data_IF_509471952792
#
_entry.id   IF_509471952792
#
_cell.length_a   1.000
_cell.length_b   1.000
_cell.length_c   1.000
_cell.angle_alpha   90.00
_cell.angle_beta   90.00
_cell.angle_gamma   90.00
#
_symmetry.space_group_name_H-M   'P 1'
#
loop_
_entity.id
_entity.type
_entity.pdbx_description
1 polymer ?
#
# COMPACT_ATOMS: atom_id res chain seq x y z
N UNK A 1 31.02 -0.52 18.99
CA UNK A 1 30.55 -0.49 17.83
C UNK A 1 31.76 -0.65 16.41
N UNK A 2 31.94 -1.39 15.54
CA UNK A 2 32.65 -1.63 14.68
C UNK A 2 32.85 -0.22 13.65
N UNK A 3 33.12 0.16 12.95
CA UNK A 3 33.27 0.75 11.87
C UNK A 3 32.63 0.06 10.46
N UNK A 4 33.07 -1.39 10.33
CA UNK A 4 32.43 -2.53 9.25
C UNK A 4 30.91 -2.54 9.44
N UNK A 5 30.29 -2.91 10.73
CA UNK A 5 29.25 -2.68 11.46
C UNK A 5 28.40 -1.48 10.62
N UNK A 6 28.84 -0.45 10.98
CA UNK A 6 28.43 0.50 11.31
C UNK A 6 28.02 1.00 9.35
N UNK A 7 29.12 0.72 8.62
CA UNK A 7 28.93 1.10 7.14
C UNK A 7 27.89 -0.41 6.81
N UNK A 8 28.05 -1.25 7.17
CA UNK A 8 26.90 -2.37 6.32
C UNK A 8 25.66 -1.98 6.94
N UNK A 9 25.25 -1.38 8.59
CA UNK A 9 24.04 -0.66 8.51
C UNK A 9 24.23 0.28 7.78
N UNK A 10 24.83 0.91 7.34
CA UNK A 10 24.26 2.39 6.01
C UNK A 10 23.78 1.60 4.85
N UNK A 11 24.70 0.78 4.36
CA UNK A 11 24.12 -0.18 3.13
C UNK A 11 22.77 -0.86 3.52
N UNK A 12 22.52 -1.06 4.46
CA UNK A 12 21.47 -2.07 4.91
C UNK A 12 20.19 -1.01 4.41
N UNK A 13 20.58 0.34 5.30
CA UNK A 13 19.42 1.42 5.55
C UNK A 13 18.85 1.71 4.16
N UNK A 14 20.38 2.01 3.16
CA UNK A 14 20.01 2.45 1.68
C UNK A 14 19.40 1.91 0.92
N UNK A 15 19.59 0.56 0.73
CA UNK A 15 19.19 -0.59 0.26
C UNK A 15 17.83 -0.76 0.33
N UNK A 16 17.10 -1.11 1.86
CA UNK A 16 16.04 -0.79 1.99
C UNK A 16 14.93 0.18 1.58
N UNK A 17 15.19 1.32 2.14
CA UNK A 17 14.64 2.31 2.08
C UNK A 17 14.48 2.81 0.53
N UNK A 18 16.07 3.42 0.21
CA UNK A 18 16.13 3.77 -1.33
C UNK A 18 15.17 2.44 -2.47
N UNK A 19 15.49 1.57 -1.89
CA UNK A 19 14.96 0.75 -3.23
C UNK A 19 13.18 0.62 -3.38
N UNK A 20 12.54 0.87 -1.73
CA UNK A 20 11.45 0.93 -1.39
C UNK A 20 11.12 2.15 -2.50
N UNK A 21 11.25 3.35 -2.06
CA UNK A 21 11.15 4.75 -2.59
C UNK A 21 11.36 4.45 -4.03
N UNK A 22 12.08 4.01 -5.04
CA UNK A 22 12.30 4.07 -5.75
C UNK A 22 11.42 2.96 -6.25
N UNK A 23 10.66 1.96 -6.21
CA UNK A 23 9.76 1.10 -6.14
C UNK A 23 8.06 1.54 -6.10
N UNK A 24 8.17 2.45 -5.33
CA UNK A 24 6.94 3.39 -5.21
C UNK A 24 6.95 4.62 -6.18
N UNK A 25 8.01 5.42 -6.37
CA UNK A 25 7.85 6.06 -7.80
C UNK A 25 7.64 5.45 -8.80
N UNK A 26 8.45 4.40 -9.43
CA UNK A 26 8.30 3.68 -10.81
C UNK A 26 6.82 3.03 -10.48
N UNK A 27 6.36 2.31 -9.47
CA UNK A 27 4.82 2.59 -9.89
C UNK A 27 4.33 3.70 -9.81
N UNK A 28 4.18 4.05 -9.32
CA UNK A 28 3.54 5.27 -9.28
C UNK A 28 3.43 6.17 -10.55
N UNK A 29 4.57 6.50 -11.41
CA UNK A 29 4.94 6.72 -12.65
C UNK A 29 4.24 5.63 -13.69
N UNK A 30 4.05 4.60 -13.73
CA UNK A 30 3.37 3.53 -14.41
C UNK A 30 2.56 2.89 -14.03
N UNK A 31 1.13 3.93 -13.85
CA UNK A 31 -0.01 3.43 -13.71
C UNK A 31 -0.12 2.16 -14.63
N UNK A 32 -1.05 1.31 -14.19
CA UNK A 32 -1.65 -0.32 -14.93
C UNK A 32 -3.15 0.56 -15.72
N UNK A 33 -3.82 1.17 -15.01
CA UNK A 33 -5.08 2.04 -15.20
C UNK A 33 -4.87 3.60 -14.90
N UNK A 34 -5.54 4.43 -15.55
CA UNK A 34 -5.74 6.00 -15.54
C UNK A 34 -6.82 6.15 -15.27
N UNK A 35 -7.78 5.44 -15.56
CA UNK A 35 -9.47 5.66 -14.85
C UNK A 35 -9.57 4.76 -14.09
N UNK A 36 -10.89 4.40 -13.33
CA UNK A 36 -11.36 3.48 -13.00
C UNK A 36 -12.85 3.73 -13.43
N UNK A 37 -13.92 2.84 -13.58
CA UNK A 37 -15.15 2.60 -13.89
C UNK A 37 -15.41 3.85 -12.16
N UNK A 38 -16.97 4.46 -12.86
CA UNK A 38 -17.65 5.20 -11.53
C UNK A 38 -18.15 3.96 -10.34
N UNK A 39 -17.54 4.27 -9.54
CA UNK A 39 -18.38 3.39 -8.07
C UNK A 39 -19.42 3.07 -7.93
N UNK A 40 -19.52 2.03 -7.42
CA UNK A 40 -20.99 1.48 -7.42
C UNK A 40 -21.39 2.75 -6.03
N UNK A 41 -23.05 3.03 -6.15
CA UNK A 41 -23.85 3.67 -5.46
C UNK A 41 -23.91 3.30 -4.10
N UNK A 42 -23.10 4.43 -2.98
CA UNK A 42 -23.18 3.62 -1.51
C UNK A 42 -24.47 3.57 -1.40
N UNK A 43 -24.92 2.09 -0.94
CA UNK A 43 -26.49 2.00 -0.77
C UNK A 43 -26.57 1.85 0.90
N UNK A 44 -25.95 1.88 1.66
CA UNK A 44 -25.38 2.47 3.01
C UNK A 44 -26.20 0.94 3.64
N UNK A 45 -25.93 -0.02 3.00
CA UNK A 45 -26.14 -1.29 3.27
C UNK A 45 -26.10 -2.00 4.77
N UNK A 46 -24.52 -1.65 5.49
CA UNK A 46 -24.51 -1.25 6.87
C UNK A 46 -25.11 -0.47 8.09
N UNK A 47 -26.03 0.29 7.62
CA UNK A 47 -26.76 0.75 8.44
C UNK A 47 -28.16 0.65 8.75
N UNK A 48 -28.49 -0.56 7.71
CA UNK A 48 -29.12 -2.07 7.63
C UNK A 48 -28.59 -2.57 8.95
N UNK A 49 -29.28 -3.16 9.69
CA UNK A 49 -29.13 -4.09 11.11
C UNK A 49 -29.36 -5.37 10.55
N UNK A 50 -29.03 -6.15 11.39
CA UNK A 50 -28.85 -7.66 10.81
C UNK A 50 -29.99 -7.91 10.35
N UNK A 51 -30.52 -8.29 9.07
CA UNK A 51 -31.99 -8.93 8.79
C UNK A 51 -32.17 -10.47 9.57
N UNK A 52 -33.02 -10.59 10.79
CA UNK A 52 -33.38 -11.59 11.36
C UNK A 52 -34.71 -12.49 10.19
N UNK A 53 -33.72 -14.23 9.75
CA UNK A 53 -34.03 -14.66 9.19
C UNK A 53 -35.01 -15.51 9.84
N UNK A 54 -36.10 -15.81 9.63
CA UNK A 54 -37.25 -16.63 10.70
C UNK A 54 -37.04 -17.91 10.46
N UNK A 55 -36.42 -18.42 11.70
CA UNK A 55 -36.08 -20.09 11.01
C UNK A 55 -37.50 -20.96 11.79
#
# INVERSE_FOLDING_TARGET
MTTAAILMMIVALLVVWGGLIAAILWLRANPERTSYPEGGYDDHREDAGIIEHDT
#
